data_IF_678259022789
#
_entry.id   IF_678259022789
#
_cell.length_a   1.000
_cell.length_b   1.000
_cell.length_c   1.000
_cell.angle_alpha   90.00
_cell.angle_beta   90.00
_cell.angle_gamma   90.00
#
_symmetry.space_group_name_H-M   'P 1'
#
loop_
_entity.id
_entity.type
_entity.pdbx_description
1 polymer ?
#
# COMPACT_ATOMS: atom_id res chain seq x y z
N UNK A 1 5.10 -11.94 36.43
CA UNK A 1 4.83 -11.74 37.32
C UNK A 1 3.16 -11.84 37.81
N UNK A 2 3.21 -13.23 38.80
CA UNK A 2 2.19 -13.34 39.25
C UNK A 2 2.23 -13.34 40.78
N UNK A 3 0.86 -12.23 41.19
CA UNK A 3 1.23 -11.36 42.39
C UNK A 3 -0.18 -12.55 43.40
N UNK A 4 -0.40 -12.45 44.37
CA UNK A 4 -0.53 -13.87 45.15
C UNK A 4 -1.01 -13.58 46.52
N UNK A 5 -2.11 -13.43 47.16
CA UNK A 5 -2.19 -12.63 48.82
C UNK A 5 -2.06 -14.09 49.26
N UNK A 6 -1.24 -14.35 50.39
CA UNK A 6 -0.45 -14.86 51.94
C UNK A 6 -1.96 -15.57 52.20
N UNK A 7 -2.22 -17.05 52.63
CA UNK A 7 -3.20 -17.55 52.87
C UNK A 7 -3.23 -17.03 54.53
N UNK A 8 -1.61 -16.81 55.09
CA UNK A 8 -1.63 -16.73 56.40
C UNK A 8 -1.76 -15.38 57.16
N UNK A 9 -1.65 -14.28 56.07
CA UNK A 9 -1.07 -13.05 56.85
C UNK A 9 -1.62 -11.81 55.68
N UNK A 10 -2.49 -12.27 54.48
CA UNK A 10 -3.28 -11.83 53.57
C UNK A 10 -2.11 -10.63 52.60
N UNK A 11 -0.87 -10.51 53.01
CA UNK A 11 0.26 -9.59 52.20
C UNK A 11 0.04 -9.91 50.81
N UNK A 12 0.20 -9.47 50.11
CA UNK A 12 0.57 -9.35 48.52
C UNK A 12 1.82 -9.88 48.33
N UNK A 13 2.02 -11.05 47.48
CA UNK A 13 3.28 -11.90 47.33
C UNK A 13 3.23 -12.06 45.76
N UNK A 14 5.15 -11.73 45.34
CA UNK A 14 4.85 -11.94 43.87
C UNK A 14 5.95 -12.95 43.94
N UNK A 15 5.40 -14.13 42.97
CA UNK A 15 5.66 -15.33 42.67
C UNK A 15 7.36 -14.97 41.45
N UNK A 16 7.10 -14.55 40.91
CA UNK A 16 8.27 -14.05 39.48
C UNK A 16 7.04 -14.79 37.77
N UNK A 17 8.13 -15.57 37.79
CA UNK A 17 7.91 -16.23 36.41
C UNK A 17 6.97 -17.76 36.76
N UNK A 18 7.59 -18.38 37.98
CA UNK A 18 7.02 -20.01 37.79
C UNK A 18 5.97 -20.19 39.23
N UNK A 19 4.64 -20.65 38.79
CA UNK A 19 3.57 -20.26 39.41
C UNK A 19 3.22 -21.76 40.57
N UNK A 20 4.37 -22.78 40.59
CA UNK A 20 4.26 -23.90 41.16
C UNK A 20 5.35 -23.65 42.16
N UNK A 21 4.76 -24.37 43.31
CA UNK A 21 5.67 -25.02 44.54
C UNK A 21 5.67 -24.16 45.83
N UNK A 22 6.60 -24.68 46.84
CA UNK A 22 6.71 -23.83 48.04
C UNK A 22 7.25 -22.84 48.15
N UNK A 23 6.27 -21.70 48.85
CA UNK A 23 7.09 -20.43 49.19
C UNK A 23 7.28 -19.95 50.28
N UNK A 24 8.15 -19.33 50.73
CA UNK A 24 8.48 -18.41 51.84
C UNK A 24 7.89 -17.35 51.90
N UNK A 25 6.93 -16.89 52.62
CA UNK A 25 5.96 -15.44 52.81
C UNK A 25 7.29 -14.08 53.23
N UNK A 26 7.73 -13.38 52.84
CA UNK A 26 9.02 -12.74 52.59
C UNK A 26 8.14 -11.59 54.07
N UNK A 27 6.84 -11.70 54.50
CA UNK A 27 6.42 -10.67 55.40
C UNK A 27 6.02 -11.34 56.93
N UNK A 28 5.23 -12.63 56.57
CA UNK A 28 5.51 -13.60 57.86
C UNK A 28 6.74 -14.68 57.99
N UNK A 29 7.46 -14.93 57.16
CA UNK A 29 8.88 -16.13 57.23
C UNK A 29 8.15 -17.62 57.14
N UNK A 30 7.24 -17.70 57.01
CA UNK A 30 5.64 -18.88 57.27
C UNK A 30 6.36 -19.19 55.32
N UNK A 31 6.59 -20.72 55.22
CA UNK A 31 5.91 -21.32 54.31
C UNK A 31 4.44 -21.81 53.83
N UNK A 32 4.15 -22.02 52.39
CA UNK A 32 3.24 -22.09 51.93
C UNK A 32 3.31 -22.46 50.84
N UNK A 33 2.50 -23.78 50.30
CA UNK A 33 2.55 -24.50 49.29
C UNK A 33 1.07 -23.88 48.44
N UNK A 34 1.69 -23.35 46.75
CA UNK A 34 0.99 -22.84 45.91
C UNK A 34 0.90 -23.88 44.48
N UNK A 35 -0.14 -24.25 44.72
CA UNK A 35 -0.89 -25.15 43.47
C UNK A 35 -1.41 -24.78 42.36
N UNK A 36 -1.71 -24.48 41.41
CA UNK A 36 -1.97 -23.90 40.74
C UNK A 36 -3.26 -24.54 40.61
N UNK A 37 -4.56 -24.18 40.61
CA UNK A 37 -5.94 -25.15 40.17
C UNK A 37 -5.88 -25.62 38.96
N UNK A 38 -5.85 -26.97 39.04
CA UNK A 38 -6.17 -27.81 37.52
C UNK A 38 -7.01 -27.22 36.81
N UNK A 39 -7.92 -26.52 36.77
CA UNK A 39 -8.88 -25.66 35.89
C UNK A 39 -8.12 -24.60 35.55
N UNK A 40 -7.84 -23.53 36.09
CA UNK A 40 -6.70 -22.47 35.71
C UNK A 40 -5.77 -23.06 34.70
N UNK A 41 -5.16 -23.72 34.98
CA UNK A 41 -4.27 -24.26 34.47
C UNK A 41 -4.34 -24.88 32.84
N UNK A 42 -5.24 -25.31 33.00
CA UNK A 42 -6.04 -25.65 31.77
C UNK A 42 -6.30 -24.40 30.58
N UNK A 43 -7.03 -23.71 31.65
CA UNK A 43 -7.01 -21.56 30.96
C UNK A 43 -6.28 -21.50 30.86
N UNK A 44 -4.42 -21.44 31.31
CA UNK A 44 -3.53 -20.43 31.17
C UNK A 44 -3.15 -21.50 30.30
N UNK A 45 -3.04 -22.97 29.70
CA UNK A 45 -2.49 -23.91 29.02
C UNK A 45 -3.20 -23.20 28.02
N UNK A 46 -4.48 -23.50 27.68
CA UNK A 46 -5.03 -22.67 26.44
C UNK A 46 -4.56 -21.11 26.05
N UNK A 47 -4.17 -20.56 27.20
CA UNK A 47 -3.71 -19.14 26.50
C UNK A 47 -2.43 -19.35 26.41
N UNK A 48 -1.43 -20.07 26.60
CA UNK A 48 -0.16 -19.89 26.31
C UNK A 48 -0.14 -20.93 24.54
N UNK A 49 -0.83 -22.11 25.01
CA UNK A 49 -0.98 -22.55 23.19
C UNK A 49 -1.55 -21.67 22.31
N UNK A 50 -1.86 -20.28 22.71
CA UNK A 50 -2.14 -18.93 22.31
C UNK A 50 -2.04 -18.34 22.18
N UNK A 51 -0.46 -18.12 22.70
CA UNK A 51 0.68 -17.03 22.07
C UNK A 51 1.70 -17.98 21.28
N UNK A 52 1.42 -17.84 20.02
CA UNK A 52 2.36 -17.60 18.92
C UNK A 52 3.86 -17.41 19.12
N UNK A 53 5.01 -18.12 19.28
CA UNK A 53 6.08 -17.79 18.67
C UNK A 53 6.39 -16.53 17.73
N UNK A 54 6.42 -15.17 18.37
CA UNK A 54 6.79 -13.65 17.29
C UNK A 54 7.56 -13.76 16.42
N UNK A 55 7.40 -14.83 15.49
CA UNK A 55 7.41 -14.84 13.87
C UNK A 55 5.64 -14.83 13.56
N UNK A 56 4.91 -13.97 14.14
CA UNK A 56 3.66 -13.94 13.63
C UNK A 56 3.42 -13.60 12.40
N UNK A 57 3.42 -13.74 11.15
CA UNK A 57 2.54 -13.45 9.93
C UNK A 57 1.59 -13.71 9.84
N UNK A 58 0.40 -12.55 10.83
CA UNK A 58 -0.72 -12.34 10.79
C UNK A 58 -1.28 -12.16 9.66
N UNK A 59 -1.37 -13.42 8.77
CA UNK A 59 -2.02 -13.37 7.64
C UNK A 59 -3.75 -12.27 7.68
N UNK A 60 -3.32 -11.30 7.18
CA UNK A 60 -4.69 -10.11 7.04
C UNK A 60 -6.72 -11.49 7.03
N UNK A 61 -7.37 -11.68 7.78
CA UNK A 61 -8.27 -11.95 7.76
C UNK A 61 -9.21 -11.64 6.30
N UNK A 62 -9.00 -12.96 5.01
CA UNK A 62 -9.45 -12.79 3.73
C UNK A 62 -10.98 -12.48 3.69
N UNK A 63 -11.32 -11.17 3.21
CA UNK A 63 -12.55 -11.17 2.98
C UNK A 63 -13.46 -11.97 2.17
N UNK A 64 -14.43 -12.79 2.92
CA UNK A 64 -15.01 -13.60 2.59
C UNK A 64 -16.43 -13.09 1.65
N UNK A 65 -16.52 -12.09 0.72
CA UNK A 65 -17.44 -11.21 0.36
C UNK A 65 -18.14 -10.09 1.37
N UNK A 66 -17.84 -10.14 2.93
CA UNK A 66 -18.05 -8.64 3.36
C UNK A 66 -18.17 -7.70 2.96
N UNK A 67 -17.19 -7.71 1.77
CA UNK A 67 -16.88 -6.14 1.27
C UNK A 67 -18.13 -5.96 0.29
N UNK A 68 -18.44 -7.16 -0.49
CA UNK A 68 -19.35 -7.04 -1.55
C UNK A 68 -20.69 -6.54 -0.71
N UNK A 69 -20.99 -7.12 0.05
CA UNK A 69 -22.03 -7.29 0.98
C UNK A 69 -22.63 -5.72 1.65
N UNK A 70 -21.00 -5.13 1.64
CA UNK A 70 -21.45 -3.97 2.76
C UNK A 70 -21.90 -2.66 1.62
N UNK A 71 -21.25 -3.04 0.45
CA UNK A 71 -21.34 -2.37 -0.83
C UNK A 71 -23.02 -2.23 -1.49
N UNK A 72 -23.15 -3.66 -1.38
CA UNK A 72 -25.20 -3.86 -1.77
C UNK A 72 -26.18 -3.17 -0.81
N UNK A 73 -25.09 -2.72 0.75
CA UNK A 73 -25.96 -2.13 1.83
C UNK A 73 -25.90 -0.90 1.48
N UNK A 74 -25.16 -0.39 1.11
CA UNK A 74 -24.31 1.04 0.86
C UNK A 74 -25.59 1.55 -0.22
N UNK A 75 -25.24 1.11 -1.43
CA UNK A 75 -26.25 1.08 -2.89
C UNK A 75 -27.80 1.26 -2.45
N UNK A 76 -28.22 0.09 -1.48
CA UNK A 76 -30.00 0.31 -1.07
C UNK A 76 -29.87 1.66 -0.08
N UNK A 77 -29.14 2.60 -0.36
CA UNK A 77 -29.38 4.20 0.83
C UNK A 77 -29.68 3.17 2.23
N UNK A 78 -29.27 1.99 2.43
CA UNK A 78 -29.55 1.69 4.25
C UNK A 78 -28.82 2.65 4.63
N UNK A 79 -28.90 3.27 5.91
CA UNK A 79 -27.92 3.69 6.88
C UNK A 79 -27.61 2.50 8.14
N UNK A 80 -26.38 2.07 7.89
CA UNK A 80 -25.63 0.94 8.43
C UNK A 80 -24.97 1.12 9.69
N UNK A 81 -25.85 1.18 10.87
CA UNK A 81 -25.17 1.13 12.08
C UNK A 81 -23.80 0.89 12.07
N UNK A 82 -23.35 1.93 12.23
CA UNK A 82 -21.49 1.70 12.61
C UNK A 82 -20.76 1.82 11.61
N UNK A 83 -21.06 1.74 10.14
CA UNK A 83 -20.56 2.37 8.57
C UNK A 83 -20.18 4.15 8.96
N UNK A 84 -19.17 4.39 8.12
CA UNK A 84 -19.25 5.56 8.22
C UNK A 84 -18.02 6.21 7.22
N UNK A 85 -18.60 7.23 5.97
CA UNK A 85 -17.71 7.81 5.52
C UNK A 85 -15.80 8.55 6.12
N UNK A 86 -14.83 7.52 5.49
CA UNK A 86 -13.53 8.17 5.93
C UNK A 86 -13.20 9.24 4.90
N UNK A 87 -13.48 9.42 3.30
CA UNK A 87 -12.95 9.96 2.28
C UNK A 87 -13.60 9.97 0.98
N UNK A 88 -14.09 10.99 0.58
CA UNK A 88 -14.37 10.74 -0.58
C UNK A 88 -13.91 12.18 -1.36
N UNK A 89 -13.19 11.92 -2.89
CA UNK A 89 -12.26 12.15 -3.99
C UNK A 89 -12.95 12.13 -5.50
N UNK A 90 -12.83 12.93 -5.76
CA UNK A 90 -13.19 13.04 -7.60
C UNK A 90 -11.78 12.80 -8.37
N UNK A 91 -11.68 12.07 -9.23
CA UNK A 91 -10.17 11.95 -9.60
C UNK A 91 -10.51 11.63 -10.97
N UNK A 92 -10.26 12.45 -11.74
CA UNK A 92 -10.41 12.45 -13.79
C UNK A 92 -8.98 11.49 -14.11
N UNK A 93 -9.88 10.31 -14.53
CA UNK A 93 -9.42 9.16 -14.97
C UNK A 93 -9.12 9.25 -16.99
N UNK A 94 -8.35 8.78 -17.59
CA UNK A 94 -8.36 8.92 -18.98
C UNK A 94 -8.07 10.28 -19.42
N UNK A 95 -8.42 10.46 -21.08
CA UNK A 95 -8.11 11.60 -21.59
C UNK A 95 -6.79 11.62 -22.28
N UNK A 96 -6.26 12.26 -22.86
CA UNK A 96 -5.12 12.69 -23.53
C UNK A 96 -4.16 13.63 -22.48
N UNK A 97 -3.37 12.31 -22.33
CA UNK A 97 -2.08 12.94 -21.26
C UNK A 97 -0.84 13.00 -22.17
N UNK A 98 -0.74 14.37 -23.06
CA UNK A 98 0.05 14.97 -23.35
C UNK A 98 1.44 14.41 -22.91
N UNK A 99 1.97 14.82 -22.14
CA UNK A 99 3.44 14.72 -21.30
C UNK A 99 3.98 13.39 -21.65
N UNK A 100 2.90 12.78 -21.32
CA UNK A 100 3.38 10.62 -21.31
C UNK A 100 3.65 10.16 -22.47
N UNK A 101 2.48 11.07 -23.12
CA UNK A 101 2.31 10.50 -25.05
C UNK A 101 3.47 11.13 -25.36
N UNK A 102 3.74 12.17 -25.22
CA UNK A 102 5.08 13.51 -26.09
C UNK A 102 6.12 12.25 -25.65
N UNK A 103 6.67 12.20 -24.48
CA UNK A 103 7.82 11.32 -24.23
C UNK A 103 8.03 9.61 -24.38
N UNK A 104 7.05 8.88 -24.27
CA UNK A 104 6.72 7.51 -25.20
C UNK A 104 7.43 7.76 -26.72
N UNK A 105 6.59 8.95 -27.76
CA UNK A 105 7.06 8.96 -28.66
C UNK A 105 8.91 9.59 -29.08
N UNK A 106 9.08 10.13 -28.31
CA UNK A 106 10.37 11.01 -28.28
C UNK A 106 11.46 9.61 -28.25
N UNK A 107 11.13 9.08 -27.09
CA UNK A 107 11.81 7.90 -26.78
C UNK A 107 11.92 6.78 -27.77
N UNK A 108 10.44 6.00 -28.14
CA UNK A 108 10.66 5.13 -29.16
C UNK A 108 11.26 6.18 -30.52
N UNK A 109 11.12 6.99 -30.93
CA UNK A 109 10.87 7.65 -31.96
C UNK A 109 12.72 7.86 -32.17
N UNK A 110 12.88 8.46 -30.90
CA UNK A 110 14.90 8.43 -31.05
C UNK A 110 15.44 6.71 -31.14
N UNK A 111 14.97 5.67 -30.67
CA UNK A 111 15.30 4.74 -31.05
C UNK A 111 15.13 4.32 -32.21
N UNK A 112 13.98 4.67 -33.26
CA UNK A 112 13.47 4.49 -34.66
C UNK A 112 14.87 5.58 -35.46
N UNK A 113 15.07 6.72 -34.69
CA UNK A 113 15.42 7.50 -35.72
C UNK A 113 17.30 6.66 -35.83
N UNK A 114 17.89 6.25 -34.58
CA UNK A 114 19.17 5.90 -34.69
C UNK A 114 19.30 4.66 -35.39
N UNK A 115 18.24 3.79 -35.10
CA UNK A 115 18.41 2.53 -36.33
C UNK A 115 18.66 2.95 -37.65
N UNK A 116 18.01 4.13 -38.10
CA UNK A 116 17.32 4.65 -39.63
C UNK A 116 18.90 4.74 -39.88
N UNK A 117 20.01 5.79 -39.29
CA UNK A 117 20.76 6.68 -39.45
C UNK A 117 21.89 5.20 -40.15
N UNK A 118 21.89 4.05 -39.09
CA UNK A 118 23.06 2.72 -39.17
C UNK A 118 22.38 2.18 -40.60
N UNK A 119 21.54 2.27 -41.08
CA UNK A 119 20.99 1.66 -41.90
C UNK A 119 20.78 2.45 -42.97
N UNK A 120 20.79 3.58 -43.18
CA UNK A 120 21.32 4.96 -44.38
C UNK A 120 22.73 4.41 -44.54
N UNK A 121 23.69 4.70 -43.05
CA UNK A 121 24.90 4.66 -43.57
C UNK A 121 25.65 3.59 -43.60
N UNK A 122 24.79 2.41 -43.78
CA UNK A 122 24.99 0.78 -43.86
C UNK A 122 25.64 0.67 -45.52
N UNK A 123 24.73 1.14 -46.47
CA UNK A 123 25.85 1.11 -48.40
C UNK A 123 26.54 1.85 -48.27
N UNK A 124 26.69 2.79 -47.73
CA UNK A 124 27.85 4.58 -48.12
C UNK A 124 29.47 3.28 -47.83
N UNK A 125 29.53 2.45 -46.91
CA UNK A 125 30.32 1.59 -46.59
C UNK A 125 30.81 0.52 -47.52
N UNK A 126 29.82 0.36 -48.41
CA UNK A 126 30.12 -1.14 -49.63
C UNK A 126 30.65 -0.34 -50.42
N UNK A 127 30.58 1.78 -50.58
CA UNK A 127 31.36 2.81 -51.57
C UNK A 127 32.81 2.63 -51.07
N UNK A 128 32.82 3.16 -49.83
CA UNK A 128 34.71 3.39 -49.33
C UNK A 128 35.71 2.26 -49.03
N UNK A 129 34.88 1.02 -49.60
CA UNK A 129 35.90 0.05 -49.41
C UNK A 129 36.91 -0.75 -48.47
N UNK A 130 36.09 -0.14 -46.91
CA UNK A 130 37.04 -0.72 -45.97
C UNK A 130 36.31 -1.49 -44.88
N UNK A 131 36.60 -2.69 -44.44
CA UNK A 131 34.98 -3.96 -44.11
C UNK A 131 35.09 -3.54 -42.30
N UNK A 132 35.88 -2.44 -41.95
CA UNK A 132 35.67 -2.33 -40.73
C UNK A 132 34.34 -1.75 -40.27
N UNK A 133 33.45 -0.86 -41.06
CA UNK A 133 33.07 -0.02 -40.74
C UNK A 133 31.25 -0.64 -41.22
N UNK A 134 31.59 -1.21 -42.28
CA UNK A 134 30.33 -2.43 -42.14
C UNK A 134 29.61 -3.32 -40.97
N UNK A 135 30.97 -3.55 -40.26
CA UNK A 135 30.65 -4.59 -38.82
C UNK A 135 30.11 -3.45 -37.98
N UNK A 136 30.46 -2.51 -38.20
CA UNK A 136 30.41 -1.20 -37.26
C UNK A 136 29.11 -1.17 -37.19
N UNK A 137 28.68 -0.89 -38.33
CA UNK A 137 27.00 -0.50 -38.85
C UNK A 137 25.85 -1.76 -38.52
N UNK A 138 26.74 -2.78 -38.94
CA UNK A 138 25.30 -3.90 -38.86
C UNK A 138 25.08 -4.53 -37.26
N UNK A 139 26.60 -4.11 -36.18
CA UNK A 139 26.13 -4.25 -34.90
C UNK A 139 25.86 -3.23 -35.09
N UNK A 140 25.77 -2.09 -34.88
CA UNK A 140 24.89 -0.51 -34.38
C UNK A 140 23.42 -0.87 -34.67
N UNK A 141 22.85 -1.51 -36.04
CA UNK A 141 21.64 -1.87 -36.49
C UNK A 141 20.52 -2.75 -35.68
N UNK A 142 21.80 -3.93 -35.27
CA UNK A 142 21.14 -4.99 -34.27
C UNK A 142 21.13 -4.33 -32.97
N UNK A 143 21.96 -3.38 -32.39
CA UNK A 143 21.95 -3.24 -30.67
C UNK A 143 20.82 -2.02 -31.00
N UNK A 144 20.51 -1.38 -32.25
CA UNK A 144 19.23 -0.33 -31.96
C UNK A 144 17.44 -1.27 -32.11
N UNK A 145 17.76 -2.13 -33.47
CA UNK A 145 16.69 -2.76 -33.53
C UNK A 145 15.87 -3.78 -32.59
N UNK A 146 17.05 -4.51 -31.91
CA UNK A 146 16.54 -5.58 -31.14
C UNK A 146 15.44 -4.68 -29.52
N UNK A 147 16.10 -3.42 -29.04
CA UNK A 147 15.46 -2.66 -27.97
C UNK A 147 14.19 -2.50 -28.51
N UNK A 148 14.33 -1.34 -29.62
CA UNK A 148 12.98 -0.92 -30.50
C UNK A 148 12.14 -1.82 -30.47
N UNK A 149 12.35 -2.71 -31.72
CA UNK A 149 11.35 -3.86 -31.41
C UNK A 149 10.27 -4.07 -30.18
N UNK A 150 11.40 -4.47 -29.04
CA UNK A 150 11.21 -4.80 -27.78
C UNK A 150 10.41 -4.17 -26.98
N UNK A 151 10.59 -2.61 -27.40
CA UNK A 151 9.96 -1.79 -26.54
C UNK A 151 9.75 -0.46 -26.93
N UNK A 152 10.69 -0.32 -27.82
CA UNK A 152 10.34 1.30 -28.64
C UNK A 152 9.30 1.45 -29.32
N UNK A 153 8.91 0.28 -30.16
CA UNK A 153 7.97 0.16 -31.28
C UNK A 153 6.21 0.66 -30.68
N UNK A 154 5.86 -0.29 -29.30
CA UNK A 154 5.27 -0.71 -28.57
C UNK A 154 5.28 1.16 -27.47
N UNK A 155 6.30 1.77 -27.82
CA UNK A 155 5.66 2.86 -26.82
C UNK A 155 5.54 4.33 -27.93
N UNK A 156 6.18 3.91 -29.15
CA UNK A 156 5.68 4.62 -30.18
C UNK A 156 4.49 4.75 -30.59
N UNK A 157 3.60 3.60 -30.71
CA UNK A 157 2.25 2.91 -31.25
C UNK A 157 1.22 3.49 -29.97
N UNK A 158 1.91 3.31 -28.74
CA UNK A 158 0.55 3.61 -27.23
C UNK A 158 0.73 4.70 -27.28
N UNK A 159 1.90 5.83 -27.60
CA UNK A 159 1.81 7.31 -27.44
C UNK A 159 0.82 7.88 -28.51
N UNK A 160 1.25 7.80 -29.87
CA UNK A 160 0.33 7.70 -31.03
C UNK A 160 -1.13 7.44 -30.52
N UNK A 161 -1.59 6.33 -30.25
CA UNK A 161 -2.47 6.42 -29.72
C UNK A 161 -3.42 7.08 -28.81
N UNK A 162 -2.80 6.87 -27.62
CA UNK A 162 -2.94 8.31 -26.63
C UNK A 162 -3.20 9.20 -26.98
N UNK A 163 -2.54 10.06 -28.06
CA UNK A 163 -2.76 11.30 -28.98
C UNK A 163 -3.65 11.06 -29.77
N UNK A 164 -4.03 10.45 -30.76
CA UNK A 164 -5.36 10.33 -31.92
C UNK A 164 -6.36 9.64 -31.30
N UNK A 165 -6.67 8.64 -30.21
CA UNK A 165 -7.88 8.32 -29.61
C UNK A 165 -7.86 8.11 -28.24
N UNK A 166 -7.79 9.22 -27.41
CA UNK A 166 -7.25 8.91 -26.05
C UNK A 166 -8.96 8.22 -25.57
N UNK A 167 -8.51 7.15 -24.07
CA UNK A 167 -9.59 7.15 -23.61
C UNK A 167 -10.46 8.23 -23.45
N UNK A 168 -11.65 7.51 -22.86
CA UNK A 168 -12.70 8.65 -22.60
C UNK A 168 -12.17 9.39 -20.91
N UNK A 169 -12.58 10.36 -21.13
CA UNK A 169 -12.34 11.14 -19.79
C UNK A 169 -13.25 10.47 -18.55
N UNK A 170 -12.76 9.86 -18.24
CA UNK A 170 -13.81 9.43 -16.74
C UNK A 170 -13.61 10.25 -15.35
N UNK A 171 -14.91 10.89 -14.69
CA UNK A 171 -15.16 11.27 -13.64
C UNK A 171 -14.78 9.98 -12.45
N UNK A 172 -14.25 9.21 -11.37
CA UNK A 172 -14.23 8.63 -10.80
C UNK A 172 -14.56 9.44 -9.26
N UNK A 173 -15.33 9.03 -8.68
CA UNK A 173 -15.79 9.30 -7.65
C UNK A 173 -15.12 8.33 -7.11
N UNK A 174 -14.23 8.67 -5.97
CA UNK A 174 -13.48 6.81 -4.92
C UNK A 174 -14.20 7.23 -3.53
N UNK A 175 -14.68 6.44 -2.81
CA UNK A 175 -15.49 6.61 -1.70
C UNK A 175 -14.68 5.43 -0.84
N UNK A 176 -14.36 5.92 0.20
CA UNK A 176 -13.45 5.04 1.67
C UNK A 176 -14.34 4.90 2.39
N UNK A 177 -14.98 3.82 2.84
CA UNK A 177 -16.25 3.63 3.83
C UNK A 177 -15.55 2.58 4.82
N UNK A 178 -15.73 2.70 6.38
CA UNK A 178 -15.10 1.82 7.23
C UNK A 178 -16.59 1.65 8.14
N UNK A 179 -16.73 0.27 7.93
CA UNK A 179 -17.67 -0.63 9.09
C UNK A 179 -16.64 -1.05 10.25
N UNK A 180 -16.52 -0.08 11.49
CA UNK A 180 -16.17 0.13 13.06
C UNK A 180 -16.24 -1.54 13.51
N UNK A 181 -17.05 -1.83 13.64
CA UNK A 181 -17.49 -3.26 14.67
C UNK A 181 -16.66 -4.44 14.17
N UNK A 182 -16.91 -4.31 12.64
CA UNK A 182 -16.51 -5.58 11.89
C UNK A 182 -14.89 -5.13 11.27
N UNK A 183 -14.54 -3.95 11.62
CA UNK A 183 -13.32 -3.68 11.66
C UNK A 183 -12.97 -3.88 9.60
N UNK A 184 -13.61 -3.79 9.32
CA UNK A 184 -13.74 -3.32 7.48
C UNK A 184 -13.88 -2.31 7.21
N UNK A 185 -12.55 -2.02 6.03
CA UNK A 185 -12.39 -0.85 5.44
C UNK A 185 -12.83 -1.19 3.60
N UNK A 186 -13.15 -1.05 2.68
CA UNK A 186 -13.74 -0.84 1.55
C UNK A 186 -13.60 0.45 0.72
N UNK A 187 -13.38 -0.17 -0.43
CA UNK A 187 -12.80 1.30 -1.51
C UNK A 187 -13.98 1.30 -2.19
N UNK A 188 -14.53 1.83 -2.79
CA UNK A 188 -15.49 2.17 -4.01
C UNK A 188 -14.93 2.73 -4.68
N UNK A 189 -15.26 2.59 -6.41
CA UNK A 189 -15.27 3.63 -7.28
C UNK A 189 -16.83 4.04 -7.65
N UNK A 190 -16.96 4.88 -7.90
CA UNK A 190 -18.62 5.36 -8.98
C UNK A 190 -18.08 6.06 -10.06
N UNK A 191 -17.58 5.29 -11.01
CA UNK A 191 -17.37 5.74 -12.39
C UNK A 191 -18.71 6.60 -12.97
N UNK A 192 -18.31 8.09 -13.01
CA UNK A 192 -18.77 8.51 -14.45
C UNK A 192 -18.28 8.84 -15.77
N UNK A 193 -18.96 8.50 -17.02
CA UNK A 193 -18.37 9.17 -17.88
C UNK A 193 -18.87 10.07 -18.60
N UNK A 194 -18.06 10.87 -18.68
CA UNK A 194 -18.37 12.28 -19.15
C UNK A 194 -18.57 12.67 -20.50
N UNK A 195 -18.05 11.95 -21.25
CA UNK A 195 -18.44 11.98 -22.78
C UNK A 195 -19.76 11.11 -23.29
N UNK A 196 -19.75 10.26 -22.46
CA UNK A 196 -20.92 9.40 -22.44
C UNK A 196 -22.32 9.76 -22.09
N UNK A 197 -22.18 10.69 -20.84
CA UNK A 197 -23.32 11.07 -19.77
C UNK A 197 -23.86 9.72 -19.15
N UNK A 198 -23.03 8.87 -18.92
CA UNK A 198 -23.70 7.64 -17.89
C UNK A 198 -22.60 7.27 -16.51
N UNK A 199 -23.28 6.93 -15.89
CA UNK A 199 -23.20 6.41 -14.32
C UNK A 199 -23.11 4.94 -14.42
N UNK A 200 -22.47 4.50 -14.31
CA UNK A 200 -21.54 2.81 -14.78
C UNK A 200 -21.80 2.80 -12.77
N UNK A 201 -22.48 1.31 -12.84
CA UNK A 201 -22.64 1.40 -11.34
C UNK A 201 -21.35 1.24 -10.32
N UNK A 202 -21.61 1.07 -9.04
CA UNK A 202 -20.49 0.75 -7.74
C UNK A 202 -19.83 -0.35 -7.87
N UNK A 203 -18.35 -0.01 -8.02
CA UNK A 203 -17.30 -1.18 -8.22
C UNK A 203 -16.61 -1.17 -7.15
N UNK A 204 -16.61 -1.92 -6.40
CA UNK A 204 -16.11 -2.62 -5.59
C UNK A 204 -14.14 -2.77 -5.52
N UNK A 205 -13.24 -2.19 -5.54
CA UNK A 205 -11.84 -2.12 -5.88
C UNK A 205 -10.78 -2.82 -4.64
N UNK A 206 -11.23 -2.44 -3.70
CA UNK A 206 -10.78 -3.54 -2.20
C UNK A 206 -11.45 -3.47 -1.18
N UNK A 207 -11.23 -4.51 -0.45
CA UNK A 207 -11.86 -4.72 1.21
C UNK A 207 -10.97 -5.47 2.10
N UNK A 208 -10.82 -4.68 2.74
CA UNK A 208 -10.01 -5.48 4.11
C UNK A 208 -10.16 -5.23 5.28
N UNK A 209 -9.43 -6.28 6.42
CA UNK A 209 -9.76 -6.21 7.46
C UNK A 209 -8.84 -5.25 8.20
N UNK A 210 -9.06 -4.51 9.06
CA UNK A 210 -7.91 -3.74 10.47
C UNK A 210 -7.36 -4.80 11.15
N UNK A 211 -6.17 -4.65 11.20
CA UNK A 211 -5.47 -5.61 12.11
C UNK A 211 -4.93 -5.16 13.40
N UNK A 212 -4.23 -5.45 14.78
CA UNK A 212 -3.89 -4.91 15.51
C UNK A 212 -2.09 -4.09 15.16
N UNK A 213 -1.73 -4.63 14.12
CA UNK A 213 -0.38 -3.72 13.96
C UNK A 213 -0.92 -3.28 12.29
N UNK A 214 -1.87 -2.28 12.32
CA UNK A 214 -2.16 -1.27 11.37
C UNK A 214 -2.21 -0.10 12.33
N UNK A 215 -1.78 1.03 11.90
CA UNK A 215 -1.66 2.50 12.00
C UNK A 215 -1.51 3.35 10.80
N UNK A 216 -1.94 4.57 11.36
CA UNK A 216 -2.08 5.64 10.49
C UNK A 216 -0.71 6.50 10.49
N UNK A 217 0.17 6.37 8.83
CA UNK A 217 1.42 6.85 9.19
C UNK A 217 1.60 8.06 8.38
N UNK A 218 2.74 9.04 8.35
CA UNK A 218 2.79 9.70 7.30
C UNK A 218 4.16 9.27 6.69
N UNK A 219 4.01 9.00 5.92
CA UNK A 219 5.54 8.72 4.83
C UNK A 219 5.53 10.12 3.80
N UNK A 220 7.01 10.26 4.04
CA UNK A 220 7.31 11.84 3.32
C UNK A 220 8.42 11.73 2.12
N UNK A 221 8.06 12.05 1.29
CA UNK A 221 9.29 11.89 -0.17
C UNK A 221 9.83 12.87 -0.18
N UNK A 222 11.24 12.99 0.09
CA UNK A 222 11.85 14.02 -0.18
C UNK A 222 12.20 14.75 -1.80
N UNK A 223 12.19 15.80 -1.88
CA UNK A 223 12.21 16.68 -3.24
C UNK A 223 14.11 16.27 -3.78
N UNK A 224 14.15 16.07 -4.67
CA UNK A 224 15.15 15.63 -5.45
C UNK A 224 15.98 17.06 -5.99
N UNK A 225 16.78 17.57 -5.80
CA UNK A 225 17.61 18.64 -6.57
C UNK A 225 17.97 18.08 -7.51
N UNK A 226 18.13 17.11 -8.12
CA UNK A 226 18.96 16.07 -9.37
C UNK A 226 18.09 16.31 -10.26
N UNK A 227 16.50 16.23 -10.03
CA UNK A 227 15.63 15.35 -10.95
C UNK A 227 13.77 16.08 -10.81
N UNK A 228 14.38 17.04 -10.22
CA UNK A 228 12.35 18.28 -10.50
C UNK A 228 11.86 18.09 -9.49
N UNK A 229 12.22 16.37 -8.81
CA UNK A 229 11.02 16.14 -8.00
C UNK A 229 10.51 17.07 -7.08
N UNK A 230 9.21 17.27 -7.15
CA UNK A 230 8.62 18.04 -5.97
C UNK A 230 8.32 17.30 -4.28
N UNK A 231 8.85 16.18 -4.16
CA UNK A 231 8.42 15.55 -3.34
C UNK A 231 6.90 15.42 -2.56
N UNK A 232 6.92 15.00 -1.70
CA UNK A 232 5.49 14.91 -0.61
C UNK A 232 5.23 14.20 0.20
N UNK A 233 4.16 14.54 0.97
CA UNK A 233 3.52 13.34 1.91
C UNK A 233 2.35 12.75 1.89
N UNK A 234 2.40 11.89 2.03
CA UNK A 234 1.19 11.09 1.76
C UNK A 234 0.77 10.06 3.67
N UNK A 235 -0.43 10.59 3.81
CA UNK A 235 -0.89 9.79 4.96
C UNK A 235 -1.13 8.71 4.35
N UNK A 236 -1.06 7.69 5.53
CA UNK A 236 -1.51 6.23 4.64
C UNK A 236 -2.02 5.44 6.24
N UNK A 237 -2.32 4.31 6.16
CA UNK A 237 -2.75 2.57 6.48
C UNK A 237 -1.95 1.94 6.29
N UNK A 238 -0.84 1.49 7.44
CA UNK A 238 0.78 1.27 7.05
C UNK A 238 0.75 -0.28 8.19
N UNK A 239 1.31 -0.97 8.07
CA UNK A 239 1.17 -2.57 8.48
C UNK A 239 2.64 -2.62 9.32
N UNK A 240 2.60 -2.51 10.65
CA UNK A 240 4.47 -2.72 10.98
C UNK A 240 4.91 -4.07 10.90
N UNK A 241 4.57 -5.04 10.84
CA UNK A 241 4.62 -6.07 11.00
C UNK A 241 5.35 -7.25 9.81
N UNK A 242 4.82 -6.84 8.90
CA UNK A 242 4.79 -6.99 7.34
C UNK A 242 6.32 -6.48 6.67
N UNK A 243 6.93 -7.28 5.82
CA UNK A 243 8.17 -7.25 5.06
C UNK A 243 7.72 -5.49 4.02
N UNK A 244 8.83 -5.22 4.41
CA UNK A 244 9.13 -3.71 3.46
C UNK A 244 8.25 -3.34 2.53
N UNK A 245 7.80 -4.39 1.22
CA UNK A 245 6.66 -4.43 0.38
C UNK A 245 5.50 -4.18 0.31
N UNK A 246 5.47 -4.68 1.41
CA UNK A 246 3.60 -5.01 1.98
C UNK A 246 2.88 -4.17 2.80
N UNK A 247 3.88 -3.12 3.38
CA UNK A 247 3.39 -1.79 4.70
C UNK A 247 2.69 -1.22 4.73
N UNK A 248 2.74 -0.82 3.10
CA UNK A 248 1.33 0.25 2.38
C UNK A 248 0.22 -0.62 2.34
N UNK A 249 -0.70 -0.24 3.10
CA UNK A 249 -2.31 -0.92 2.58
C UNK A 249 -3.05 -0.24 1.55
N UNK A 250 -2.82 1.07 2.63
CA UNK A 250 -4.16 1.99 1.99
C UNK A 250 -3.71 3.26 1.67
N UNK A 251 -3.88 4.23 1.03
CA UNK A 251 -3.61 5.35 0.54
C UNK A 251 -4.32 6.56 0.98
N UNK A 252 -4.43 7.67 1.90
CA UNK A 252 -5.59 8.18 2.40
C UNK A 252 -5.93 9.13 2.03
N UNK A 253 -4.65 10.00 1.88
CA UNK A 253 -4.21 11.32 0.99
C UNK A 253 -2.86 11.88 0.87
N UNK A 254 -2.69 12.39 -0.19
CA UNK A 254 -1.81 13.29 -0.23
C UNK A 254 -1.60 14.35 -0.09
N UNK A 255 -0.65 15.17 0.21
CA UNK A 255 -0.46 16.56 0.66
C UNK A 255 1.17 17.13 0.07
N UNK A 256 1.62 18.02 -0.17
CA UNK A 256 2.84 19.00 -1.02
C UNK A 256 3.96 18.67 0.36
N UNK A 257 5.31 18.85 -0.17
CA UNK A 257 6.20 18.41 0.93
C UNK A 257 6.57 19.94 1.66
N UNK A 258 5.82 20.93 1.67
CA UNK A 258 5.98 21.85 2.79
C UNK A 258 4.80 21.56 3.47
N UNK A 259 3.57 21.37 3.30
CA UNK A 259 2.55 20.71 4.45
C UNK A 259 2.77 19.52 5.31
N UNK A 260 3.61 19.85 6.36
CA UNK A 260 4.09 19.15 7.41
C UNK A 260 3.01 18.66 8.03
N UNK A 261 2.30 19.92 8.96
CA UNK A 261 1.51 20.18 9.86
C UNK A 261 -0.09 19.42 8.98
N UNK A 262 0.04 19.84 8.45
CA UNK A 262 -1.53 19.69 7.36
C UNK A 262 -1.54 18.47 7.11
N UNK A 263 -0.62 17.52 7.06
CA UNK A 263 -0.56 16.18 6.51
C UNK A 263 -0.64 15.10 8.19
N UNK A 264 0.31 15.71 9.54
CA UNK A 264 0.25 15.00 10.80
C UNK A 264 -1.43 15.43 11.13
N UNK A 265 -2.08 16.50 11.11
CA UNK A 265 -3.20 16.82 12.00
C UNK A 265 -4.47 16.18 10.89
N UNK A 266 -4.12 15.95 9.73
CA UNK A 266 -5.27 14.85 8.74
C UNK A 266 -4.95 13.49 9.44
N UNK A 267 -3.17 13.19 9.62
CA UNK A 267 -3.41 11.84 10.02
C UNK A 267 -3.67 11.03 11.54
N UNK A 268 -3.64 12.23 11.79
CA UNK A 268 -4.09 11.88 13.83
C UNK A 268 -5.98 12.00 13.42
N UNK A 269 -6.74 12.56 12.69
CA UNK A 269 -7.82 12.81 12.43
C UNK A 269 -8.33 11.40 11.66
N UNK A 270 -7.77 10.80 10.48
CA UNK A 270 -7.81 9.63 10.27
C UNK A 270 -7.66 8.31 11.35
N UNK A 271 -6.68 8.73 11.88
CA UNK A 271 -6.44 7.64 13.17
C UNK A 271 -7.55 7.30 14.30
N UNK A 272 -7.89 8.76 14.54
CA UNK A 272 -9.24 8.52 15.23
C UNK A 272 -10.40 8.00 14.43
N UNK A 273 -10.68 8.44 13.19
CA UNK A 273 -12.10 8.08 12.73
C UNK A 273 -11.61 6.50 12.41
N UNK A 274 -10.63 5.77 11.80
CA UNK A 274 -10.19 4.44 12.11
C UNK A 274 -9.98 3.82 13.04
N UNK A 275 -9.98 4.22 14.40
CA UNK A 275 -9.53 3.31 15.45
C UNK A 275 -8.22 2.77 15.80
N UNK A 276 -7.17 3.13 15.26
CA UNK A 276 -5.80 3.01 14.79
C UNK A 276 -5.20 3.70 15.39
N UNK A 277 -3.74 3.41 15.94
CA UNK A 277 -2.81 4.32 16.66
C UNK A 277 -2.31 4.78 15.09
N UNK A 278 -1.38 6.47 15.27
CA UNK A 278 -0.89 7.33 14.80
C UNK A 278 0.54 7.21 15.46
N UNK A 279 1.32 6.71 14.46
CA UNK A 279 3.00 6.42 14.66
C UNK A 279 4.09 7.49 14.10
N UNK A 280 3.79 8.70 13.45
CA UNK A 280 4.44 9.75 13.48
C UNK A 280 4.72 9.42 11.80
N UNK A 281 6.06 10.23 11.47
CA UNK A 281 6.43 10.77 10.33
C UNK A 281 7.55 9.06 9.99
N UNK A 282 7.58 8.78 8.52
CA UNK A 282 7.96 7.65 8.14
C UNK A 282 8.98 8.56 6.60
N UNK A 283 10.06 8.00 6.43
CA UNK A 283 10.35 8.38 5.14
C UNK A 283 9.86 7.10 4.00
N UNK A 284 9.36 7.74 3.01
CA UNK A 284 9.24 6.72 1.67
C UNK A 284 10.26 6.30 1.19
N UNK A 285 11.26 5.55 1.57
CA UNK A 285 12.13 4.90 1.10
C UNK A 285 11.55 3.74 0.06
N UNK A 286 11.65 3.95 -0.97
CA UNK A 286 10.87 2.92 -2.02
C UNK A 286 8.98 2.85 -2.06
N UNK A 287 8.58 3.42 -2.83
CA UNK A 287 7.28 3.45 -3.61
C UNK A 287 7.59 4.01 -5.13
N UNK A 288 8.18 3.87 -6.40
CA UNK A 288 8.02 4.16 -7.44
C UNK A 288 7.73 3.08 -8.26
N UNK A 289 7.02 1.69 -7.49
CA UNK A 289 6.69 0.71 -8.46
C UNK A 289 5.35 0.21 -7.53
N UNK A 290 4.43 0.89 -7.67
CA UNK A 290 2.95 0.83 -7.24
C UNK A 290 2.55 0.89 -8.76
N UNK A 291 1.66 -0.06 -9.33
CA UNK A 291 1.17 0.32 -11.05
C UNK A 291 -0.54 1.20 -10.06
N UNK A 292 -0.30 2.26 -10.26
CA UNK A 292 -1.30 3.57 -10.77
C UNK A 292 -2.16 2.22 -11.76
N UNK A 293 -3.13 2.07 -11.06
CA UNK A 293 -4.49 1.17 -11.76
C UNK A 293 -5.12 1.99 -12.16
#
# INVERSE_FOLDING_TARGET
>A
MVVMECSLCSEKVDLGNNPEGTYECPYCNEDFEYEVNRKLREKLETKLDIMPNPSLDIDRPIDEGEGEKLLMLLDDNKKIPGSGLLKEEIIDRGGRNWVDSIVHILFGGAMLGLMLVFIVMFPFDSLVGEGIYGMFCSAGILLFMIPFLLFGSGSVIGGLINLISPGNVEQVLVRIWIHRKKKLVIVVHDVYDVESDVFYEPELISSFHLIRSDCVRVLTERPSDNMGTKGGRKVCIWNQNESKLKRLILELKLFEYDEKEEAEKAARIYAKKLGIPYEGEGLSYWYSLVPQY
#
